data_IF_060682056359
#
_entry.id   IF_060682056359
#
_cell.length_a   1.000
_cell.length_b   1.000
_cell.length_c   1.000
_cell.angle_alpha   90.00
_cell.angle_beta   90.00
_cell.angle_gamma   90.00
#
_symmetry.space_group_name_H-M   'P 1'
#
loop_
_entity.id
_entity.type
_entity.pdbx_description
1 polymer ?
#
# COMPACT_ATOMS: atom_id res chain seq x y z
N UNK A 1 -5.84 19.38 18.80
CA UNK A 1 -5.95 17.56 17.72
C UNK A 1 -6.32 17.85 16.57
N UNK A 2 -5.46 17.73 15.19
CA UNK A 2 -6.38 17.71 14.17
C UNK A 2 -6.61 16.39 13.88
N UNK A 3 -7.93 16.53 13.20
CA UNK A 3 -8.98 15.17 13.57
C UNK A 3 -8.42 14.21 11.66
N UNK A 4 -7.50 14.19 12.26
CA UNK A 4 -6.54 13.05 11.14
C UNK A 4 -5.71 11.95 11.73
N UNK A 5 -6.39 10.90 12.40
CA UNK A 5 -6.16 9.95 13.09
C UNK A 5 -6.39 8.99 11.78
N UNK A 6 -5.32 8.83 11.38
CA UNK A 6 -4.84 7.78 10.45
C UNK A 6 -4.39 6.68 11.57
N UNK A 7 -5.44 5.69 11.63
CA UNK A 7 -5.63 4.49 12.33
C UNK A 7 -4.07 3.77 11.92
N UNK A 8 -3.27 3.76 12.16
CA UNK A 8 -1.77 3.33 11.81
C UNK A 8 -1.86 2.28 11.52
N UNK A 9 -2.31 0.99 12.34
CA UNK A 9 -2.54 -0.54 12.36
C UNK A 9 -3.58 -0.38 10.96
N UNK A 10 -4.47 0.24 11.16
CA UNK A 10 -5.51 0.32 9.62
C UNK A 10 -4.42 0.92 7.89
N UNK A 11 -3.91 1.79 8.27
CA UNK A 11 -3.11 1.75 7.26
C UNK A 11 -2.31 1.16 6.84
N UNK A 12 -1.44 0.52 7.87
CA UNK A 12 -0.52 -0.45 7.70
C UNK A 12 -0.99 -2.04 7.21
N UNK A 13 -1.95 -2.37 7.71
CA UNK A 13 -2.98 -3.45 7.08
C UNK A 13 -3.59 -3.53 5.70
N UNK A 14 -3.81 -1.92 5.18
CA UNK A 14 -4.29 -1.33 4.02
C UNK A 14 -3.07 -1.67 2.95
N UNK A 15 -1.59 -1.05 3.55
CA UNK A 15 -0.31 -1.08 2.55
C UNK A 15 -0.16 -3.01 2.60
N UNK A 16 -0.18 -3.68 3.09
CA UNK A 16 -0.36 -4.79 3.42
C UNK A 16 -0.89 -5.75 2.51
N UNK A 17 -2.43 -5.22 2.47
CA UNK A 17 -3.70 -5.79 1.78
C UNK A 17 -2.80 -5.37 0.06
N UNK A 18 -2.55 -4.49 -0.17
CA UNK A 18 -1.72 -3.89 -1.75
C UNK A 18 -0.93 -4.86 -2.07
N UNK A 19 0.21 -5.26 -1.45
CA UNK A 19 1.30 -5.84 -1.55
C UNK A 19 1.02 -7.00 -1.94
N UNK A 20 0.03 -8.03 -0.92
CA UNK A 20 -0.62 -9.15 -1.27
C UNK A 20 -0.96 -9.19 -2.64
N UNK A 21 -1.71 -8.27 -2.68
CA UNK A 21 -2.80 -8.35 -4.26
C UNK A 21 -1.70 -7.96 -5.21
N UNK A 22 -0.68 -7.33 -5.30
CA UNK A 22 0.29 -7.16 -6.32
C UNK A 22 1.16 -8.56 -6.18
N UNK A 23 1.34 -9.09 -5.42
CA UNK A 23 1.87 -10.58 -5.25
C UNK A 23 1.04 -11.65 -5.90
N UNK A 24 -0.20 -11.92 -5.52
CA UNK A 24 -0.83 -12.84 -6.04
C UNK A 24 -1.23 -12.97 -7.58
N UNK A 25 -1.27 -11.48 -8.36
CA UNK A 25 -1.39 -11.04 -9.29
C UNK A 25 -0.55 -11.36 -10.03
N UNK A 26 0.97 -10.85 -9.61
CA UNK A 26 2.22 -11.61 -10.17
C UNK A 26 2.19 -13.32 -10.54
N UNK A 27 1.54 -14.05 -9.19
CA UNK A 27 2.09 -15.38 -8.94
C UNK A 27 0.59 -15.71 -10.33
N UNK A 28 -0.75 -15.00 -10.43
CA UNK A 28 -1.06 -15.71 -11.63
C UNK A 28 -0.89 -15.53 -12.87
N UNK A 29 -0.19 -14.36 -13.09
CA UNK A 29 0.45 -14.25 -14.31
C UNK A 29 1.41 -14.98 -14.68
N UNK A 30 2.24 -16.06 -13.70
CA UNK A 30 3.22 -16.80 -13.30
C UNK A 30 2.20 -18.27 -14.08
N UNK A 31 1.27 -18.06 -13.70
CA UNK A 31 0.80 -19.71 -14.18
C UNK A 31 -0.20 -19.47 -15.40
N UNK A 32 -0.03 -18.39 -16.36
CA UNK A 32 -1.06 -18.38 -17.51
C UNK A 32 -0.05 -19.21 -18.45
N UNK A 33 -0.65 -19.96 -19.01
CA UNK A 33 -0.54 -20.93 -20.72
C UNK A 33 0.75 -20.57 -21.29
N UNK A 34 1.92 -20.71 -21.31
CA UNK A 34 2.45 -19.77 -22.29
C UNK A 34 2.18 -20.24 -24.23
N UNK A 35 1.38 -21.08 -24.55
CA UNK A 35 0.61 -21.41 -25.52
C UNK A 35 -0.65 -22.04 -25.32
N UNK A 36 -1.90 -21.74 -26.37
CA UNK A 36 -2.83 -22.34 -25.84
C UNK A 36 -2.89 -23.31 -27.43
N UNK A 37 -3.24 -24.26 -28.03
CA UNK A 37 -3.16 -25.23 -28.65
C UNK A 37 -5.11 -25.21 -29.10
N UNK A 38 -5.45 -24.19 -30.01
CA UNK A 38 -6.98 -23.78 -29.85
C UNK A 38 -7.23 -23.92 -31.73
N UNK A 39 -6.70 -24.20 -32.53
CA UNK A 39 -6.93 -24.21 -33.82
C UNK A 39 -7.36 -22.65 -33.93
N UNK A 40 -8.35 -22.47 -34.90
CA UNK A 40 -8.59 -21.28 -35.62
C UNK A 40 -8.83 -20.01 -34.48
N UNK A 41 -9.72 -20.74 -33.60
CA UNK A 41 -10.00 -19.79 -32.17
C UNK A 41 -8.65 -19.44 -31.72
N UNK A 42 -7.89 -19.70 -31.47
CA UNK A 42 -6.41 -19.83 -31.00
C UNK A 42 -6.14 -18.31 -30.84
N UNK A 43 -5.51 -17.60 -32.05
CA UNK A 43 -5.83 -16.51 -32.07
C UNK A 43 -6.69 -15.22 -30.92
N UNK A 44 -7.80 -15.58 -31.21
CA UNK A 44 -8.59 -14.78 -30.32
C UNK A 44 -8.41 -14.93 -28.72
N UNK A 45 -8.27 -16.01 -28.71
CA UNK A 45 -8.13 -16.68 -27.03
C UNK A 45 -6.63 -16.21 -27.00
N UNK A 46 -6.04 -16.23 -27.53
CA UNK A 46 -4.42 -15.49 -26.84
C UNK A 46 -4.30 -13.97 -27.15
N UNK A 47 -5.14 -13.33 -27.40
CA UNK A 47 -5.25 -11.68 -27.38
C UNK A 47 -5.98 -11.36 -26.22
N UNK A 48 -7.23 -12.21 -25.94
CA UNK A 48 -7.98 -12.11 -24.81
C UNK A 48 -6.93 -12.56 -23.65
N UNK A 49 -6.20 -13.96 -23.76
CA UNK A 49 -5.57 -14.12 -22.62
C UNK A 49 -3.98 -12.73 -22.33
N UNK A 50 -3.55 -12.38 -23.20
CA UNK A 50 -2.53 -11.52 -23.55
C UNK A 50 -3.09 -10.51 -23.40
N UNK A 51 -4.31 -10.04 -23.61
CA UNK A 51 -5.22 -8.69 -22.57
C UNK A 51 -5.26 -8.93 -21.01
N UNK A 52 -5.64 -9.49 -20.55
CA UNK A 52 -5.96 -10.29 -19.16
C UNK A 52 -4.35 -10.18 -18.53
N UNK A 53 -3.42 -10.44 -19.04
CA UNK A 53 -2.16 -10.58 -18.56
C UNK A 53 -1.41 -9.33 -18.44
N UNK A 54 -1.75 -8.39 -19.84
CA UNK A 54 -1.06 -6.35 -19.62
C UNK A 54 -2.13 -5.93 -18.20
N UNK A 55 -3.49 -5.85 -18.31
CA UNK A 55 -4.65 -5.70 -17.31
C UNK A 55 -4.38 -6.01 -15.72
N UNK A 56 -3.30 -7.18 -15.86
CA UNK A 56 -3.13 -8.06 -14.15
C UNK A 56 -1.53 -7.03 -14.21
N UNK A 57 -0.69 -7.16 -14.70
CA UNK A 57 0.71 -6.86 -14.34
C UNK A 57 0.47 -5.22 -14.32
N UNK A 58 -0.65 -4.11 -14.88
CA UNK A 58 -0.50 -2.94 -15.07
C UNK A 58 -1.15 -3.02 -12.99
N UNK A 59 -2.46 -3.93 -12.93
CA UNK A 59 -3.14 -3.94 -12.02
C UNK A 59 -1.85 -3.90 -10.38
N UNK A 60 -1.04 -5.05 -10.81
CA UNK A 60 -0.32 -5.35 -10.16
C UNK A 60 1.42 -4.13 -9.67
N UNK A 61 1.36 -3.48 -10.22
CA UNK A 61 2.28 -2.39 -10.33
C UNK A 61 1.57 -1.13 -9.61
N UNK A 62 0.23 -1.26 -10.06
CA UNK A 62 -0.12 0.05 -9.26
C UNK A 62 -0.86 -0.08 -7.87
N UNK A 63 -0.95 -1.33 -7.38
CA UNK A 63 -1.32 -1.78 -6.29
C UNK A 63 -0.04 -1.77 -4.96
N UNK A 64 1.32 -2.17 -5.90
CA UNK A 64 3.14 -1.84 -5.18
C UNK A 64 2.99 -0.27 -5.18
N UNK A 65 2.77 0.39 -6.43
CA UNK A 65 2.45 1.86 -5.97
C UNK A 65 1.61 2.15 -4.76
N UNK A 66 0.41 1.80 -4.75
CA UNK A 66 -0.33 2.13 -3.64
C UNK A 66 -0.12 1.74 -2.24
N UNK A 67 0.04 0.71 -2.38
CA UNK A 67 0.98 0.49 -0.96
C UNK A 67 2.29 0.76 -0.42
N UNK A 68 3.10 1.31 -0.80
CA UNK A 68 4.56 2.53 -0.91
C UNK A 68 4.20 3.87 -0.81
N UNK A 69 2.74 4.28 -1.32
CA UNK A 69 2.28 5.73 -0.91
C UNK A 69 1.71 5.79 0.09
N UNK A 70 1.22 4.58 0.47
CA UNK A 70 0.35 4.53 1.88
C UNK A 70 1.52 4.51 3.22
N UNK A 71 2.54 3.67 3.13
CA UNK A 71 3.42 3.41 4.03
C UNK A 71 4.34 4.69 4.17
N UNK A 72 4.64 5.60 3.35
CA UNK A 72 5.18 6.25 2.94
C UNK A 72 4.45 7.65 4.16
N UNK A 73 3.31 7.89 3.73
CA UNK A 73 2.14 8.97 4.18
C UNK A 73 2.43 8.42 6.06
N UNK A 74 2.15 6.71 6.37
CA UNK A 74 2.28 6.82 7.47
C UNK A 74 3.67 7.08 8.10
N UNK A 75 4.22 6.88 7.67
CA UNK A 75 6.17 7.08 8.13
C UNK A 75 6.15 8.42 8.47
N UNK A 76 5.51 9.51 7.68
CA UNK A 76 5.60 10.54 7.36
C UNK A 76 4.94 11.63 8.66
N UNK A 77 3.39 11.13 8.84
CA UNK A 77 2.86 11.41 9.75
C UNK A 77 3.38 11.10 10.97
N UNK A 78 3.99 9.95 11.61
CA UNK A 78 4.59 9.18 12.43
C UNK A 78 5.73 10.30 12.83
N UNK A 79 6.35 10.34 11.73
CA UNK A 79 7.96 11.39 12.36
C UNK A 79 7.43 12.64 12.74
N UNK A 80 6.45 13.41 11.82
CA UNK A 80 5.65 14.30 12.69
C UNK A 80 5.23 14.59 13.95
N UNK A 81 4.47 13.38 14.33
CA UNK A 81 4.12 13.32 15.66
C UNK A 81 5.14 13.18 16.74
N UNK A 82 5.98 12.79 15.85
CA UNK A 82 7.04 12.68 17.20
C UNK A 82 8.04 13.73 17.52
N UNK A 83 8.15 14.43 16.48
CA UNK A 83 8.86 15.73 16.19
C UNK A 83 7.94 16.84 16.88
N UNK A 84 6.64 16.97 17.09
CA UNK A 84 5.75 17.65 18.17
C UNK A 84 5.63 17.80 19.20
N UNK A 85 5.55 15.82 19.79
CA UNK A 85 6.17 15.26 20.61
C UNK A 85 7.14 16.22 21.55
N UNK A 86 8.18 15.74 20.89
CA UNK A 86 10.13 16.24 21.33
C UNK A 86 9.79 17.56 21.09
N UNK A 87 9.10 18.49 20.70
CA UNK A 87 9.21 20.15 20.55
C UNK A 87 7.91 20.46 22.19
N UNK A 88 7.07 19.67 22.24
CA UNK A 88 6.66 20.31 23.42
C UNK A 88 6.39 19.00 25.07
N UNK A 89 6.93 18.08 24.63
CA UNK A 89 7.64 17.52 25.83
C UNK A 89 8.28 17.77 26.80
N UNK A 90 9.15 18.90 26.19
CA UNK A 90 10.47 19.37 26.85
C UNK A 90 9.53 21.12 27.52
N UNK A 91 8.59 21.51 27.13
CA UNK A 91 8.04 22.19 28.00
C UNK A 91 6.60 22.17 29.18
N UNK A 92 7.74 22.17 30.40
CA UNK A 92 7.19 21.75 31.49
C UNK A 92 6.56 23.73 31.66
N UNK A 93 4.94 23.42 31.86
CA UNK A 93 3.95 24.70 32.01
C UNK A 93 4.41 24.97 33.15
N UNK A 94 5.03 26.81 33.16
CA UNK A 94 5.33 27.37 33.91
C UNK A 94 4.05 27.21 35.09
N UNK A 95 3.58 26.44 36.18
CA UNK A 95 2.97 26.77 37.24
C UNK A 95 2.72 25.82 37.96
N UNK A 96 3.42 24.60 37.90
CA UNK A 96 3.35 23.65 39.29
C UNK A 96 4.30 23.76 40.18
N UNK A 97 4.07 24.78 40.91
CA UNK A 97 4.22 24.78 42.39
C UNK A 97 4.35 23.45 42.84
N UNK A 98 5.58 22.63 43.35
CA UNK A 98 5.06 21.83 44.23
C UNK A 98 4.12 22.26 45.52
N UNK A 99 2.88 21.94 45.91
CA UNK A 99 2.23 21.93 46.69
C UNK A 99 2.61 20.74 48.09
N UNK A 100 2.49 20.94 49.35
CA UNK A 100 3.25 20.68 50.15
C UNK A 100 2.87 19.24 50.51
#
# INVERSE_FOLDING_TARGET
>A
MSGLDIDRAAATQMAQKYRNAAEDLESALGGLPASVDGGIASGVLADIVSTLAQNAADLAVLSRVMGGVIDATVSDATATDDSVSESFGGLTLPGEEAAP
#
